data_IF_833833194407
#
_entry.id   IF_833833194407
#
_cell.length_a   1.000
_cell.length_b   1.000
_cell.length_c   1.000
_cell.angle_alpha   90.00
_cell.angle_beta   90.00
_cell.angle_gamma   90.00
#
_symmetry.space_group_name_H-M   'P 1'
#
loop_
_entity.id
_entity.type
_entity.pdbx_description
1 polymer ?
#
# COMPACT_ATOMS: atom_id res chain seq x y z
N UNK A 1 0.63 -21.65 -6.79
CA UNK A 1 0.85 -20.47 -6.69
C UNK A 1 1.97 -20.05 -7.62
N UNK A 2 1.76 -18.95 -8.32
CA UNK A 2 2.61 -18.47 -9.40
C UNK A 2 3.93 -17.34 -9.09
N UNK A 3 4.72 -17.89 -8.37
CA UNK A 3 5.63 -17.19 -7.63
C UNK A 3 7.39 -17.52 -8.64
N UNK A 4 7.46 -16.17 -8.91
CA UNK A 4 8.87 -16.37 -9.55
C UNK A 4 10.04 -16.86 -8.94
N UNK A 5 10.42 -17.50 -9.38
CA UNK A 5 12.05 -18.00 -9.13
C UNK A 5 12.88 -16.98 -8.92
N UNK A 6 12.62 -15.96 -8.72
CA UNK A 6 13.66 -14.19 -8.33
C UNK A 6 13.05 -14.40 -7.03
N UNK A 7 12.14 -13.98 -7.16
CA UNK A 7 11.10 -13.18 -5.86
C UNK A 7 11.33 -14.82 -4.53
N UNK A 8 11.10 -16.20 -4.95
CA UNK A 8 11.71 -17.24 -4.07
C UNK A 8 12.53 -17.69 -3.67
N UNK A 9 13.92 -16.72 -4.43
CA UNK A 9 15.06 -16.49 -3.81
C UNK A 9 15.85 -15.96 -3.52
N UNK A 10 15.20 -14.62 -3.46
CA UNK A 10 14.92 -13.38 -2.34
C UNK A 10 14.30 -13.54 -1.30
N UNK A 11 12.96 -14.30 -1.15
CA UNK A 11 12.61 -14.74 0.56
C UNK A 11 13.24 -15.56 1.33
N UNK A 12 14.50 -16.43 0.89
CA UNK A 12 15.36 -16.79 1.24
C UNK A 12 16.16 -16.19 2.44
N UNK A 13 16.43 -15.22 2.01
CA UNK A 13 17.16 -14.27 2.28
C UNK A 13 17.14 -13.50 3.82
N UNK A 14 15.79 -14.03 4.34
CA UNK A 14 15.39 -13.41 5.54
C UNK A 14 14.68 -14.70 6.47
N UNK A 15 15.30 -13.98 7.98
CA UNK A 15 15.27 -14.51 9.04
C UNK A 15 14.00 -14.08 9.84
N UNK A 16 14.38 -14.64 11.34
CA UNK A 16 13.01 -13.90 12.34
C UNK A 16 13.31 -12.52 12.74
N UNK A 17 14.64 -12.13 12.90
CA UNK A 17 14.99 -11.01 13.20
C UNK A 17 14.66 -9.80 12.32
N UNK A 18 14.51 -10.13 10.90
CA UNK A 18 13.72 -9.46 9.59
C UNK A 18 12.54 -9.08 9.73
N UNK A 19 11.77 -10.28 10.61
CA UNK A 19 10.36 -10.70 10.33
C UNK A 19 10.05 -9.72 11.73
N UNK A 20 11.11 -9.44 12.78
CA UNK A 20 11.07 -8.20 13.80
C UNK A 20 10.84 -7.20 13.63
N UNK A 21 11.93 -6.48 12.82
CA UNK A 21 12.53 -5.36 11.81
C UNK A 21 10.56 -5.04 11.33
N UNK A 22 10.24 -5.62 10.41
CA UNK A 22 9.11 -5.71 9.92
C UNK A 22 7.81 -5.24 11.03
N UNK A 23 7.70 -5.74 11.71
CA UNK A 23 6.43 -5.61 12.52
C UNK A 23 6.94 -4.51 13.52
N UNK A 24 8.00 -4.54 13.98
CA UNK A 24 8.50 -3.05 14.28
C UNK A 24 7.95 -1.67 13.27
N UNK A 25 8.29 -1.94 12.31
CA UNK A 25 7.98 -0.82 10.90
C UNK A 25 6.66 -1.00 10.87
N UNK A 26 5.91 -1.67 11.38
CA UNK A 26 4.36 -1.68 11.11
C UNK A 26 3.50 -0.91 12.32
N UNK A 27 4.26 -1.11 13.45
CA UNK A 27 3.80 -1.00 14.50
C UNK A 27 4.47 1.11 14.85
N UNK A 28 5.31 1.37 14.02
CA UNK A 28 5.60 2.77 13.98
C UNK A 28 4.56 3.40 12.94
N UNK A 29 4.28 2.45 12.21
CA UNK A 29 3.49 3.28 10.76
C UNK A 29 1.70 3.39 11.40
N UNK A 30 1.21 2.74 12.26
CA UNK A 30 0.32 2.80 12.82
C UNK A 30 0.52 4.19 14.17
N UNK A 31 1.09 4.44 14.45
CA UNK A 31 0.96 5.20 15.51
C UNK A 31 1.55 6.54 14.60
N UNK A 32 1.92 6.47 14.05
CA UNK A 32 2.29 7.97 12.22
C UNK A 32 0.58 7.77 12.11
N UNK A 33 0.10 6.92 11.37
CA UNK A 33 -1.20 7.26 11.20
C UNK A 33 -2.37 7.92 11.98
N UNK A 34 -2.38 6.82 13.36
CA UNK A 34 -2.66 8.02 14.75
C UNK A 34 -2.95 8.80 14.73
N UNK A 35 -1.42 9.64 14.87
CA UNK A 35 -1.18 11.28 15.22
C UNK A 35 -1.53 11.92 14.44
N UNK A 36 -1.73 11.22 12.63
CA UNK A 36 -2.52 12.10 11.49
C UNK A 36 -3.46 12.31 11.87
N UNK A 37 -4.25 11.17 12.31
CA UNK A 37 -5.85 11.02 12.79
C UNK A 37 -6.12 12.08 13.63
N UNK A 38 -5.30 12.00 14.56
CA UNK A 38 -5.52 13.45 15.68
C UNK A 38 -4.86 15.01 15.55
N UNK A 39 -4.19 15.30 14.10
CA UNK A 39 -4.06 16.49 13.31
C UNK A 39 -5.23 16.74 12.73
N UNK A 40 -6.48 16.05 12.31
CA UNK A 40 -7.19 16.48 11.46
C UNK A 40 -8.54 16.59 12.71
N UNK A 41 -8.28 16.43 13.83
CA UNK A 41 -9.52 17.02 14.88
C UNK A 41 -8.67 18.29 15.16
N UNK A 42 -7.97 18.80 14.57
CA UNK A 42 -7.27 20.11 15.20
C UNK A 42 -7.73 21.46 14.29
N UNK A 43 -7.29 22.84 14.35
CA UNK A 43 -7.84 24.12 13.43
C UNK A 43 -7.13 24.14 12.18
N UNK A 44 -6.02 23.29 11.66
CA UNK A 44 -5.37 23.54 10.67
C UNK A 44 -5.71 23.56 9.21
N UNK A 45 -5.67 24.47 8.41
CA UNK A 45 -5.97 24.59 7.18
C UNK A 45 -5.65 23.87 6.27
N UNK A 46 -6.47 22.96 5.23
CA UNK A 46 -6.62 22.27 4.47
C UNK A 46 -4.93 21.99 4.03
N UNK A 47 -4.31 23.27 3.43
CA UNK A 47 -3.20 23.08 3.00
C UNK A 47 -1.92 22.39 4.26
N UNK A 48 -1.96 23.01 5.41
CA UNK A 48 -1.50 22.27 6.42
C UNK A 48 -1.35 21.06 6.40
N UNK A 49 -3.01 20.40 6.57
CA UNK A 49 -3.32 19.45 6.77
C UNK A 49 -2.53 18.62 5.71
N UNK A 50 -2.69 18.60 4.27
CA UNK A 50 -1.77 18.01 2.93
C UNK A 50 -0.27 17.88 3.49
N UNK A 51 0.63 18.76 4.03
CA UNK A 51 1.92 19.02 4.10
C UNK A 51 2.17 17.99 5.05
N UNK A 52 0.95 17.88 6.67
CA UNK A 52 1.66 16.91 7.68
C UNK A 52 1.57 15.66 6.74
N UNK A 53 0.03 15.42 6.22
CA UNK A 53 0.01 13.78 5.83
C UNK A 53 1.77 13.70 4.72
N UNK A 54 1.91 14.55 3.93
CA UNK A 54 3.20 13.80 2.95
C UNK A 54 4.56 13.70 3.95
N UNK A 55 4.41 14.68 4.83
CA UNK A 55 5.50 14.67 6.08
C UNK A 55 5.58 13.14 6.87
N UNK A 56 4.18 12.97 7.48
CA UNK A 56 4.08 11.34 7.83
C UNK A 56 4.29 9.97 7.01
N UNK A 57 4.20 10.21 5.80
CA UNK A 57 4.47 8.90 4.74
C UNK A 57 5.41 9.13 4.06
N UNK A 58 6.75 10.35 4.24
CA UNK A 58 7.89 10.37 4.24
C UNK A 58 8.86 9.86 5.42
N UNK A 59 8.25 10.35 6.73
CA UNK A 59 8.83 9.24 7.93
C UNK A 59 8.80 7.67 7.96
N UNK A 60 7.69 7.60 7.14
CA UNK A 60 7.32 5.57 7.14
C UNK A 60 8.30 5.47 6.16
N UNK A 61 8.33 5.54 5.56
CA UNK A 61 9.69 5.66 3.94
C UNK A 61 11.30 5.67 4.41
N UNK A 62 11.19 7.03 5.39
CA UNK A 62 12.48 7.15 5.88
C UNK A 62 12.66 5.93 7.17
N UNK A 63 12.22 5.78 7.71
CA UNK A 63 11.63 4.60 8.37
C UNK A 63 12.61 3.12 8.04
N UNK A 64 12.06 2.87 6.73
CA UNK A 64 12.06 1.84 5.83
C UNK A 64 13.06 1.31 4.86
N UNK A 65 14.23 3.20 4.46
CA UNK A 65 15.29 3.51 4.50
C UNK A 65 16.43 2.75 5.39
N UNK A 66 16.15 3.33 6.67
CA UNK A 66 17.06 3.15 7.93
C UNK A 66 16.69 1.83 8.25
N UNK A 67 15.87 1.18 8.38
CA UNK A 67 15.65 -0.31 8.10
C UNK A 67 17.01 -0.99 7.29
N UNK A 68 16.58 -0.89 6.19
CA UNK A 68 17.31 -1.29 5.01
C UNK A 68 18.40 -1.31 5.79
N UNK A 69 19.07 0.10 5.81
CA UNK A 69 20.21 0.59 5.72
C UNK A 69 21.14 -0.20 7.18
N UNK A 70 20.42 -0.57 8.08
CA UNK A 70 20.70 -1.49 9.75
C UNK A 70 20.97 -2.54 9.41
N UNK A 71 20.14 -3.48 8.33
CA UNK A 71 20.14 -4.50 8.37
C UNK A 71 21.21 -4.87 6.89
N UNK A 72 21.97 -3.65 6.31
CA UNK A 72 22.88 -3.95 5.24
C UNK A 72 22.10 -4.83 3.84
N UNK A 73 21.03 -4.58 3.92
CA UNK A 73 20.27 -5.17 2.27
C UNK A 73 20.07 -4.12 1.64
N UNK A 74 19.69 -4.21 0.25
CA UNK A 74 20.23 -3.70 -0.94
C UNK A 74 18.46 -3.22 -1.43
N UNK A 75 18.18 -2.48 -1.91
CA UNK A 75 16.87 -1.81 -2.39
C UNK A 75 16.14 -3.12 -3.28
N UNK A 76 16.78 -3.87 -4.40
CA UNK A 76 16.37 -5.19 -4.64
C UNK A 76 15.55 -5.82 -4.01
N UNK A 77 15.64 -5.82 -2.57
CA UNK A 77 15.55 -6.70 -1.75
C UNK A 77 13.73 -6.80 -1.46
N UNK A 78 13.57 -5.14 -1.74
CA UNK A 78 11.83 -4.73 -1.72
C UNK A 78 11.41 -4.46 -2.88
N UNK A 79 12.43 -5.09 -3.98
CA UNK A 79 11.74 -5.71 -5.41
C UNK A 79 11.80 -3.58 -6.14
N UNK A 80 12.36 -2.84 -5.75
CA UNK A 80 13.29 -1.23 -6.10
C UNK A 80 14.27 -2.12 -7.08
N UNK A 81 14.12 -2.49 -8.60
CA UNK A 81 14.76 -2.91 -9.13
C UNK A 81 14.13 -2.89 -10.95
N UNK A 82 15.28 -2.66 -11.73
CA UNK A 82 14.98 -2.72 -13.70
C UNK A 82 14.90 -4.08 -14.04
N UNK A 83 14.80 -4.92 -13.28
CA UNK A 83 14.63 -6.30 -13.44
C UNK A 83 13.28 -6.91 -14.05
N UNK A 84 12.39 -6.85 -14.97
CA UNK A 84 11.16 -7.21 -15.42
C UNK A 84 10.25 -5.97 -15.49
N UNK A 85 10.61 -4.96 -15.19
CA UNK A 85 10.31 -3.56 -15.08
C UNK A 85 9.16 -3.29 -16.02
N UNK A 86 9.14 -4.38 -17.48
CA UNK A 86 8.22 -3.70 -18.08
C UNK A 86 7.23 -5.02 -18.15
N UNK A 87 7.62 -5.76 -17.65
CA UNK A 87 6.46 -7.03 -17.29
C UNK A 87 5.70 -6.81 -16.47
N UNK A 88 6.54 -6.33 -15.21
CA UNK A 88 5.81 -5.93 -14.18
C UNK A 88 4.54 -4.59 -14.71
N UNK A 89 5.02 -3.67 -14.91
CA UNK A 89 4.14 -2.35 -15.42
C UNK A 89 3.19 -2.67 -16.43
N UNK A 90 3.06 -3.61 -17.10
CA UNK A 90 1.98 -4.39 -18.42
C UNK A 90 1.11 -5.01 -17.32
N UNK A 91 1.45 -5.67 -16.80
CA UNK A 91 0.50 -6.64 -15.06
C UNK A 91 -0.23 -5.71 -14.60
N UNK A 92 0.66 -4.60 -14.14
CA UNK A 92 0.27 -3.57 -13.21
C UNK A 92 -1.21 -2.99 -13.64
N UNK A 93 -0.77 -2.34 -14.99
CA UNK A 93 -1.74 -1.57 -15.48
C UNK A 93 -3.15 -2.82 -16.24
N UNK A 94 -2.84 -3.77 -16.20
CA UNK A 94 -4.17 -4.74 -16.84
C UNK A 94 -4.79 -4.91 -16.00
N UNK A 95 -4.25 -5.31 -14.65
CA UNK A 95 -5.35 -5.61 -13.38
C UNK A 95 -5.56 -4.14 -12.53
N UNK A 96 -5.09 -3.09 -13.08
CA UNK A 96 -5.79 -1.89 -12.99
C UNK A 96 -6.68 -1.31 -13.85
N UNK A 97 -6.73 -1.91 -14.63
CA UNK A 97 -7.76 -1.60 -15.53
C UNK A 97 -9.01 -2.38 -15.49
N UNK A 98 -8.52 -3.19 -14.80
CA UNK A 98 -10.05 -4.87 -14.36
C UNK A 98 -10.69 -4.27 -13.31
N UNK A 99 -9.49 -3.74 -12.12
CA UNK A 99 -10.17 -3.54 -10.78
C UNK A 99 -10.71 -2.23 -10.67
N UNK A 100 -10.61 -0.96 -11.72
CA UNK A 100 -11.00 0.01 -12.17
C UNK A 100 -12.89 0.07 -12.46
N UNK A 101 -12.58 -1.32 -13.78
CA UNK A 101 -13.79 -1.52 -14.21
C UNK A 101 -15.06 -2.26 -13.41
N UNK A 102 -14.64 -2.67 -12.46
CA UNK A 102 -15.26 -3.27 -11.54
C UNK A 102 -16.00 -2.13 -10.58
N UNK A 103 -14.94 -1.60 -9.56
CA UNK A 103 -15.69 -0.59 -9.00
C UNK A 103 -15.78 0.87 -9.60
N UNK A 104 -15.78 1.52 -10.48
CA UNK A 104 -16.57 2.41 -11.37
C UNK A 104 -17.90 1.73 -11.58
N UNK A 105 -18.14 0.28 -12.05
CA UNK A 105 -19.55 -0.06 -12.59
C UNK A 105 -20.46 -0.16 -11.22
N UNK A 106 -19.82 -0.31 -9.98
CA UNK A 106 -20.51 -0.16 -8.60
C UNK A 106 -20.63 0.91 -8.79
N UNK A 107 -19.64 1.91 -8.08
CA UNK A 107 -19.56 3.64 -7.98
C UNK A 107 -20.88 4.34 -8.70
N UNK A 108 -21.16 3.74 -10.16
CA UNK A 108 -21.99 4.38 -10.88
C UNK A 108 -23.35 3.68 -10.68
N UNK A 109 -23.33 2.27 -10.34
CA UNK A 109 -25.05 1.64 -10.42
C UNK A 109 -25.67 1.49 -9.30
N UNK A 110 -24.51 1.46 -7.77
CA UNK A 110 -25.19 1.01 -6.51
C UNK A 110 -25.05 2.36 -5.82
N UNK A 111 -24.07 2.81 -6.04
CA UNK A 111 -24.00 4.73 -5.07
C UNK A 111 -24.39 5.51 -6.25
N UNK A 112 -24.24 5.49 -7.24
CA UNK A 112 -24.50 6.86 -8.02
C UNK A 112 -23.95 8.24 -8.23
N UNK A 113 -22.36 7.43 -8.40
CA UNK A 113 -21.47 8.32 -8.19
C UNK A 113 -21.61 8.94 -9.41
N UNK A 114 -21.18 10.60 -9.53
CA UNK A 114 -20.88 11.54 -10.41
C UNK A 114 -19.53 11.19 -11.15
N UNK A 115 -18.89 11.88 -12.23
CA UNK A 115 -17.34 11.73 -13.11
C UNK A 115 -16.89 12.78 -12.72
N UNK A 116 -16.04 13.46 -12.28
CA UNK A 116 -14.74 14.47 -12.52
C UNK A 116 -13.69 14.34 -12.76
N UNK A 117 -13.86 15.15 -13.81
CA UNK A 117 -12.44 14.85 -14.96
C UNK A 117 -11.32 15.66 -14.84
N UNK A 118 -11.41 16.29 -13.90
CA UNK A 118 -10.76 17.23 -13.25
C UNK A 118 -9.61 17.19 -11.96
N UNK A 119 -8.38 15.99 -11.77
CA UNK A 119 -7.76 16.13 -10.90
C UNK A 119 -6.62 16.91 -10.35
N UNK A 120 -6.29 17.45 -9.37
CA UNK A 120 -5.50 18.57 -9.38
C UNK A 120 -4.24 17.94 -9.10
N UNK A 121 -2.86 18.49 -10.01
CA UNK A 121 -1.65 18.24 -9.78
C UNK A 121 -1.23 17.46 -8.71
N UNK A 122 -1.33 18.45 -7.46
CA UNK A 122 -1.16 18.50 -6.36
C UNK A 122 -1.59 16.78 -5.35
N UNK A 123 -3.06 16.55 -5.67
CA UNK A 123 -3.28 15.55 -5.44
C UNK A 123 -2.94 14.24 -6.22
N UNK A 124 -2.72 14.26 -7.57
CA UNK A 124 -1.88 13.12 -8.49
C UNK A 124 -0.50 12.61 -7.43
N UNK A 125 0.22 13.88 -7.27
CA UNK A 125 1.41 13.77 -6.98
C UNK A 125 1.09 13.55 -5.07
N UNK A 126 0.03 13.54 -4.51
CA UNK A 126 -0.43 12.35 -3.10
C UNK A 126 -0.76 11.65 -3.39
N UNK A 127 -1.47 11.15 -4.33
CA UNK A 127 -1.82 9.97 -4.38
C UNK A 127 -0.82 8.70 -5.08
N UNK A 128 0.22 9.70 -5.89
CA UNK A 128 1.81 8.70 -6.23
C UNK A 128 2.43 8.42 -5.12
N UNK A 129 2.93 9.73 -4.47
CA UNK A 129 3.86 9.73 -3.24
C UNK A 129 3.41 8.79 -2.13
N UNK A 130 2.34 9.10 -1.49
CA UNK A 130 1.41 8.78 -0.12
C UNK A 130 1.20 7.39 -0.44
N UNK A 131 -0.03 7.18 -1.31
CA UNK A 131 -0.70 5.89 -1.65
C UNK A 131 -0.58 5.04 -2.15
N UNK A 132 0.73 5.07 -3.23
CA UNK A 132 1.10 3.93 -4.09
C UNK A 132 2.47 3.89 -4.03
N UNK A 133 3.64 4.74 -3.96
CA UNK A 133 5.16 4.40 -3.52
C UNK A 133 4.62 3.95 -1.89
N UNK A 134 4.65 4.72 -1.06
CA UNK A 134 5.17 4.48 -0.09
C UNK A 134 4.53 3.30 0.68
N UNK A 135 2.66 3.09 0.52
CA UNK A 135 2.30 1.84 0.70
C UNK A 135 2.74 0.31 0.23
N UNK A 136 2.81 0.45 -1.45
CA UNK A 136 3.69 -0.29 -1.90
C UNK A 136 4.99 -1.19 -0.95
N UNK A 137 5.44 0.00 -0.69
CA UNK A 137 7.33 -0.41 -0.71
C UNK A 137 7.27 -0.53 0.89
N UNK A 138 6.10 -0.32 1.88
CA UNK A 138 6.20 -0.46 2.96
C UNK A 138 5.66 -2.32 3.03
N UNK A 139 4.56 -2.34 2.49
CA UNK A 139 3.55 -3.49 2.67
C UNK A 139 4.36 -4.53 2.00
N UNK A 140 4.10 -3.89 0.27
CA UNK A 140 4.53 -5.32 -0.55
C UNK A 140 6.50 -5.94 -0.30
N UNK A 141 7.02 -4.75 -0.45
CA UNK A 141 8.09 -4.61 -0.53
C UNK A 141 8.87 -4.72 0.58
N UNK A 142 8.59 -4.22 1.82
CA UNK A 142 9.02 -4.74 3.26
C UNK A 142 8.69 -5.78 4.16
N UNK A 143 7.28 -5.58 4.31
CA UNK A 143 6.89 -5.87 5.76
C UNK A 143 6.44 -7.62 5.08
N UNK A 144 5.97 -7.52 3.69
CA UNK A 144 5.36 -9.42 3.40
C UNK A 144 6.61 -10.03 2.99
N UNK A 145 7.97 -9.26 2.14
CA UNK A 145 8.75 -10.53 2.26
C UNK A 145 9.69 -10.98 3.24
N UNK A 146 10.06 -9.86 4.51
CA UNK A 146 10.74 -10.13 5.68
C UNK A 146 9.72 -11.30 6.55
N UNK A 147 8.27 -10.78 6.43
CA UNK A 147 7.59 -12.29 7.30
C UNK A 147 7.59 -13.69 6.80
N UNK A 148 8.58 -13.89 5.59
CA UNK A 148 9.20 -15.19 5.33
C UNK A 148 10.28 -15.18 6.07
N UNK A 149 10.88 -14.59 6.98
CA UNK A 149 11.74 -15.07 8.29
C UNK A 149 10.97 -15.47 9.48
N UNK A 150 9.63 -16.02 9.54
CA UNK A 150 9.03 -15.92 10.83
C UNK A 150 7.97 -17.35 9.77
N UNK A 151 7.17 -17.23 8.74
CA UNK A 151 5.86 -17.70 8.43
C UNK A 151 6.94 -18.95 7.13
N UNK A 152 7.54 -19.10 7.07
CA UNK A 152 8.37 -19.45 5.70
C UNK A 152 7.49 -20.20 4.73
N UNK A 153 5.93 -19.18 4.39
CA UNK A 153 5.66 -19.77 3.41
C UNK A 153 4.57 -18.41 2.71
N UNK A 154 4.96 -18.21 1.43
CA UNK A 154 4.89 -16.95 1.04
C UNK A 154 3.34 -16.46 0.99
N UNK A 155 2.95 -17.64 0.64
CA UNK A 155 1.11 -17.43 0.55
C UNK A 155 0.46 -16.88 2.52
N UNK A 156 1.06 -17.13 3.12
CA UNK A 156 0.56 -17.03 4.37
C UNK A 156 0.95 -15.62 4.82
N UNK A 157 2.43 -15.00 4.11
CA UNK A 157 2.86 -13.63 3.94
C UNK A 157 2.02 -12.76 3.97
N UNK A 158 1.88 -13.22 2.32
CA UNK A 158 0.70 -11.97 1.70
C UNK A 158 -0.69 -12.26 2.35
N UNK A 159 -0.82 -13.39 2.90
CA UNK A 159 -2.58 -13.23 3.89
C UNK A 159 -2.63 -12.34 4.82
N UNK A 160 -1.42 -12.44 6.03
CA UNK A 160 -0.84 -11.40 6.95
C UNK A 160 -0.58 -10.19 7.37
N UNK A 161 0.09 -9.77 5.59
CA UNK A 161 0.13 -8.27 5.16
C UNK A 161 -1.32 -8.02 4.48
N UNK A 162 -1.96 -8.58 4.25
CA UNK A 162 -3.37 -8.32 3.58
C UNK A 162 -4.28 -7.54 4.55
N UNK A 163 -4.25 -8.55 6.00
CA UNK A 163 -4.96 -7.91 7.21
C UNK A 163 -4.34 -6.70 7.81
N UNK A 164 -2.34 -6.79 7.77
CA UNK A 164 -2.43 -5.68 8.08
C UNK A 164 -2.38 -4.45 7.53
N UNK A 165 -2.26 -4.31 5.95
CA UNK A 165 -3.27 -3.31 4.98
C UNK A 165 -4.51 -3.15 4.99
N UNK A 166 -5.31 -4.21 5.41
CA UNK A 166 -6.75 -3.82 5.52
C UNK A 166 -6.71 -3.27 7.19
N UNK A 167 -5.95 -3.32 7.81
CA UNK A 167 -5.81 -2.49 9.84
C UNK A 167 -5.21 -1.27 9.67
N UNK A 168 -4.36 -0.88 8.60
CA UNK A 168 -3.83 0.27 8.72
C UNK A 168 -4.66 1.44 8.04
N UNK A 169 -5.52 0.85 7.67
CA UNK A 169 -6.73 1.96 7.17
C UNK A 169 -7.76 2.53 8.44
N UNK A 170 -7.76 2.04 9.55
CA UNK A 170 -8.70 2.24 10.91
C UNK A 170 -7.99 3.37 11.48
N UNK A 171 -6.43 3.27 12.04
CA UNK A 171 -5.83 4.62 12.90
C UNK A 171 -6.40 5.57 12.57
N UNK A 172 -6.44 6.42 11.51
CA UNK A 172 -7.06 7.58 11.28
C UNK A 172 -8.27 7.86 11.44
N UNK A 173 -9.07 6.99 11.44
CA UNK A 173 -10.47 7.17 11.16
C UNK A 173 -11.13 7.14 12.97
N UNK A 174 -10.05 5.78 13.51
CA UNK A 174 -10.56 6.11 15.53
C UNK A 174 -9.93 7.09 16.27
N UNK A 175 -8.94 7.57 15.22
CA UNK A 175 -8.16 8.67 15.77
C UNK A 175 -8.87 9.57 16.40
N UNK A 176 -10.25 10.02 15.17
CA UNK A 176 -10.75 11.00 15.03
C UNK A 176 -12.11 10.99 15.58
N UNK A 177 -12.76 9.53 15.63
CA UNK A 177 -14.17 9.52 15.58
C UNK A 177 -14.18 8.20 16.94
N UNK A 178 -13.72 7.73 17.68
CA UNK A 178 -13.27 6.72 18.54
C UNK A 178 -13.81 5.60 17.92
N UNK A 179 -13.33 4.09 18.22
CA UNK A 179 -13.25 2.84 17.70
C UNK A 179 -14.23 2.06 17.48
N UNK A 180 -14.62 2.19 16.19
CA UNK A 180 -15.42 1.10 15.39
C UNK A 180 -15.17 0.90 14.22
N UNK A 181 -15.88 -0.59 13.81
CA UNK A 181 -15.34 -1.25 12.71
C UNK A 181 -15.75 -0.93 11.86
N UNK A 182 -17.42 -0.12 11.88
CA UNK A 182 -18.07 0.19 10.76
C UNK A 182 -17.84 1.49 10.01
N UNK A 183 -16.56 2.36 10.34
CA UNK A 183 -16.00 3.37 9.95
C UNK A 183 -15.39 3.13 8.03
N UNK A 184 -15.50 1.79 7.94
CA UNK A 184 -15.01 1.20 6.56
C UNK A 184 -16.53 0.40 5.99
N UNK A 185 -17.09 0.96 4.54
CA UNK A 185 -18.01 -0.29 4.45
C UNK A 185 -17.47 -1.88 3.95
N UNK A 186 -18.50 -2.93 4.49
CA UNK A 186 -17.80 -3.93 3.70
C UNK A 186 -17.13 -4.32 2.03
N UNK A 187 -17.58 -3.47 1.30
CA UNK A 187 -17.50 -3.31 -0.14
C UNK A 187 -15.87 -2.73 -0.11
N UNK A 188 -15.65 -1.62 0.81
CA UNK A 188 -14.23 -0.96 0.49
C UNK A 188 -13.66 -2.23 1.44
N UNK A 189 -13.43 -2.65 2.52
CA UNK A 189 -12.89 -3.79 2.89
C UNK A 189 -12.52 -5.06 1.85
N UNK A 190 -13.32 -5.59 1.14
CA UNK A 190 -12.97 -6.40 0.56
C UNK A 190 -12.23 -5.58 -0.73
N UNK A 191 -12.39 -4.57 -1.13
CA UNK A 191 -11.28 -3.88 -2.25
C UNK A 191 -10.28 -3.77 -2.03
N UNK A 192 -10.09 -3.58 -0.36
CA UNK A 192 -8.77 -3.38 0.20
C UNK A 192 -7.86 -4.41 0.25
N UNK A 193 -8.69 -5.71 0.29
CA UNK A 193 -7.97 -6.98 0.05
C UNK A 193 -7.74 -7.80 -1.19
N UNK A 194 -8.55 -7.12 -2.52
CA UNK A 194 -8.35 -7.52 -3.15
C UNK A 194 -7.44 -6.68 -4.14
N UNK A 195 -7.12 -5.18 -4.14
CA UNK A 195 -6.33 -4.65 -4.41
C UNK A 195 -5.22 -4.87 -3.82
N UNK A 196 -4.52 -5.52 -2.18
CA UNK A 196 -3.41 -6.19 -1.87
C UNK A 196 -2.73 -7.41 -2.66
N UNK A 197 -4.11 -8.31 -3.04
CA UNK A 197 -3.77 -9.57 -3.50
C UNK A 197 -3.30 -9.30 -4.73
N UNK A 198 -3.41 -8.48 -5.99
CA UNK A 198 -3.17 -8.18 -7.20
C UNK A 198 -1.94 -7.43 -7.42
N UNK A 199 -1.80 -6.65 -6.10
CA UNK A 199 -0.33 -5.80 -6.60
C UNK A 199 0.60 -6.88 -5.71
N UNK A 200 0.42 -7.73 -4.65
CA UNK A 200 1.51 -9.00 -4.38
C UNK A 200 1.37 -10.04 -5.27
N UNK A 201 0.11 -10.08 -6.08
CA UNK A 201 0.62 -11.14 -7.63
C UNK A 201 1.65 -10.44 -8.32
N UNK A 202 1.20 -9.31 -8.66
CA UNK A 202 2.55 -8.30 -9.75
C UNK A 202 4.01 -9.00 -9.19
N UNK A 203 3.65 -8.45 -8.08
CA UNK A 203 5.30 -8.18 -7.37
C UNK A 203 5.77 -9.87 -7.09
N UNK A 204 4.87 -10.51 -6.78
CA UNK A 204 5.58 -11.55 -6.70
C UNK A 204 5.81 -12.95 -8.06
N UNK A 205 5.35 -12.30 -9.20
CA UNK A 205 5.69 -12.66 -10.74
C UNK A 205 6.37 -12.27 -10.70
N UNK A 206 6.94 -11.39 -10.69
CA UNK A 206 8.12 -10.27 -11.55
C UNK A 206 9.38 -9.96 -10.62
N UNK A 207 9.09 -10.22 -9.28
CA UNK A 207 10.18 -9.38 -8.36
C UNK A 207 10.61 -8.07 -8.46
N UNK A 208 9.74 -7.42 -8.61
CA UNK A 208 9.64 -5.60 -9.82
C UNK A 208 8.11 -5.11 -9.18
N UNK A 209 8.80 -4.25 -8.01
CA UNK A 209 7.58 -4.13 -7.35
C UNK A 209 6.83 -2.41 -8.13
N UNK A 210 7.47 -1.99 -9.25
CA UNK A 210 6.94 -0.85 -10.05
C UNK A 210 5.54 -0.87 -10.96
N UNK A 211 5.43 -2.64 -10.98
CA UNK A 211 3.78 -3.01 -11.20
C UNK A 211 2.84 -2.73 -10.28
N UNK A 212 3.28 -2.96 -9.15
CA UNK A 212 2.39 -2.98 -7.71
C UNK A 212 2.03 -1.28 -7.41
N UNK A 213 3.32 -0.83 -7.38
CA UNK A 213 2.88 1.00 -7.59
C UNK A 213 2.07 1.68 -8.68
N UNK A 214 2.47 1.05 -9.87
CA UNK A 214 1.57 1.57 -11.08
C UNK A 214 0.22 1.26 -10.61
N UNK A 215 -0.31 -0.06 -10.43
CA UNK A 215 -1.47 -0.57 -10.10
C UNK A 215 -2.26 0.52 -8.75
N UNK A 216 -1.53 0.44 -7.91
CA UNK A 216 -2.04 1.17 -7.08
C UNK A 216 -2.58 2.42 -7.08
N UNK A 217 -1.44 3.18 -7.84
CA UNK A 217 -1.92 4.55 -8.32
C UNK A 217 -2.93 5.17 -9.40
N UNK A 218 -2.72 4.08 -10.42
CA UNK A 218 -4.14 4.00 -11.46
C UNK A 218 -5.04 4.07 -10.56
N UNK A 219 -5.44 2.85 -9.59
CA UNK A 219 -6.50 2.76 -8.56
C UNK A 219 -6.71 3.56 -7.91
N UNK A 220 -5.88 4.64 -7.09
CA UNK A 220 -6.32 5.49 -6.21
C UNK A 220 -6.67 6.87 -7.05
N UNK A 221 -6.13 7.23 -8.53
CA UNK A 221 -6.51 8.21 -9.53
C UNK A 221 -7.80 7.78 -9.82
N UNK A 222 -8.02 6.88 -10.07
CA UNK A 222 -9.76 6.41 -10.45
C UNK A 222 -10.69 6.89 -9.42
N UNK A 223 -10.53 6.23 -8.63
CA UNK A 223 -11.38 6.74 -7.45
C UNK A 223 -11.61 7.67 -7.22
N UNK A 224 -10.25 9.08 -7.76
CA UNK A 224 -10.30 10.10 -7.09
C UNK A 224 -11.29 10.59 -8.20
N UNK A 225 -11.51 10.51 -9.46
CA UNK A 225 -12.59 10.92 -10.20
C UNK A 225 -14.27 10.63 -10.30
N UNK A 226 -13.87 9.58 -9.22
CA UNK A 226 -15.48 9.08 -8.63
C UNK A 226 -16.55 10.06 -7.67
N UNK A 227 -16.98 10.47 -8.25
CA UNK A 227 -17.32 11.24 -6.77
C UNK A 227 -18.57 10.88 -6.15
N UNK A 228 -19.00 10.59 -5.08
CA UNK A 228 -20.06 10.36 -4.60
C UNK A 228 -21.16 11.62 -3.83
#
# INVERSE_FOLDING_TARGET
>A
MFISKDYSENLKNFDKSDAGKALLLYSIYIAVLWIQGKSYTSNLSAVMLTILQIVFSLTSLAVCIVLLIIAKQKPETIGLTGHRFIDSCISGTLLAVLLLTITAVHAVTAEHAGIVLHVPAINLLALFTIGAVQEEITFRGYIQTRLNGLLKNPAMCSLCTACLFVLMHYPVHWAVSGFSLNVLTGFHVLVLFILHFLCSFVYQKTNCLWGAILLHFLYNTGQAVLIL
#
